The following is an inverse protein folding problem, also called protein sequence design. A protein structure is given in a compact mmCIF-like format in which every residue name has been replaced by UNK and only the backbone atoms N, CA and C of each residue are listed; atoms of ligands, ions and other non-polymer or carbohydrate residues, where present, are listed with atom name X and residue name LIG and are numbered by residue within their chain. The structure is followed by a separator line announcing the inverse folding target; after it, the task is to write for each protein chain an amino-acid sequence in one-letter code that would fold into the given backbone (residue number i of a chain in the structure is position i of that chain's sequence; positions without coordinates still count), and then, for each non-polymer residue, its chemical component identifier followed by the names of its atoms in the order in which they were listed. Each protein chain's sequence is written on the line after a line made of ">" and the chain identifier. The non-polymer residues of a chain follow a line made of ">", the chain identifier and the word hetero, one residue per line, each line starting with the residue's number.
data_IF_291131107597
#
_entry.id   IF_291131107597
#
_cell.length_a   1.000
_cell.length_b   1.000
_cell.length_c   1.000
_cell.angle_alpha   90.00
_cell.angle_beta   90.00
_cell.angle_gamma   90.00
#
_symmetry.space_group_name_H-M   'P 1'
#
loop_
_entity.id
_entity.type
_entity.pdbx_description
1 polymer ?
#
# COMPACT_ATOMS: atom_id res chain seq x y z
N UNK A 1 -6.94 21.85 27.98
CA UNK A 1 -6.36 21.04 28.91
C UNK A 1 -6.26 19.94 27.75
N UNK A 2 -4.40 20.13 27.91
CA UNK A 2 -3.16 19.48 26.94
C UNK A 2 -3.39 17.86 27.51
N UNK A 3 -4.09 17.29 26.39
CA UNK A 3 -3.77 15.48 26.30
C UNK A 3 -2.63 14.93 26.71
N UNK A 4 -1.64 14.53 27.85
CA UNK A 4 -0.77 14.23 28.40
C UNK A 4 -0.65 13.24 26.86
N UNK A 5 0.28 13.47 25.85
CA UNK A 5 0.57 12.33 24.72
C UNK A 5 1.24 11.20 25.43
N UNK A 6 1.05 10.22 25.87
CA UNK A 6 1.53 8.88 26.23
C UNK A 6 2.71 8.91 25.48
N UNK A 7 4.30 8.88 25.99
CA UNK A 7 5.35 8.93 24.97
C UNK A 7 5.33 7.41 24.43
N UNK A 8 5.33 7.19 23.32
CA UNK A 8 5.69 5.99 22.52
C UNK A 8 6.42 5.59 22.77
N UNK A 9 6.95 4.01 23.43
CA UNK A 9 8.49 3.06 23.52
C UNK A 9 8.15 1.84 22.68
N UNK A 10 8.99 0.89 22.65
CA UNK A 10 9.01 0.09 22.42
C UNK A 10 8.09 -1.52 22.48
N UNK A 11 7.45 -1.25 24.14
CA UNK A 11 6.00 -1.49 24.29
C UNK A 11 5.04 -1.48 23.81
N UNK A 12 4.56 0.05 23.07
CA UNK A 12 3.80 0.25 22.48
C UNK A 12 3.74 -0.27 20.73
N UNK A 13 5.48 0.17 20.32
CA UNK A 13 5.55 -0.77 19.04
C UNK A 13 4.67 -2.25 19.18
N UNK A 14 5.44 -3.16 20.38
CA UNK A 14 4.84 -4.62 20.22
C UNK A 14 3.26 -4.96 20.30
N UNK A 15 3.02 -4.05 21.07
CA UNK A 15 0.96 -3.71 21.41
C UNK A 15 0.31 -3.70 19.96
N UNK A 16 1.02 -2.86 19.30
CA UNK A 16 0.40 -2.45 17.89
C UNK A 16 0.47 -3.17 16.73
N UNK A 17 1.58 -3.52 16.40
CA UNK A 17 2.15 -4.26 15.58
C UNK A 17 3.16 -5.70 15.85
N UNK A 18 2.95 -6.09 16.56
CA UNK A 18 3.93 -7.72 16.45
C UNK A 18 3.17 -8.64 16.02
N UNK A 19 1.70 -9.32 16.10
CA UNK A 19 1.24 -9.68 14.98
C UNK A 19 1.53 -9.63 13.70
N UNK A 20 1.55 -8.39 13.15
CA UNK A 20 1.72 -8.01 11.43
C UNK A 20 3.10 -8.32 11.17
N UNK A 21 4.46 -7.66 12.54
CA UNK A 21 5.46 -8.31 12.16
C UNK A 21 6.02 -9.91 11.77
N UNK A 22 5.38 -10.68 13.27
CA UNK A 22 5.08 -12.52 12.96
C UNK A 22 4.44 -12.77 11.58
N UNK A 23 3.74 -12.40 11.02
CA UNK A 23 3.87 -12.37 9.41
C UNK A 23 5.17 -13.03 9.00
N UNK A 24 5.74 -11.73 8.69
CA UNK A 24 7.44 -11.41 8.61
C UNK A 24 8.53 -12.33 9.10
N UNK A 25 7.90 -13.00 9.99
CA UNK A 25 8.94 -13.96 11.15
C UNK A 25 9.87 -12.78 11.72
N UNK A 26 9.14 -12.53 12.22
CA UNK A 26 9.65 -11.10 13.25
C UNK A 26 9.52 -11.84 14.58
N UNK A 27 9.85 -11.74 15.48
CA UNK A 27 9.49 -12.20 17.43
C UNK A 27 9.79 -10.88 18.23
N UNK A 28 9.17 -10.91 19.48
CA UNK A 28 9.72 -9.51 20.11
C UNK A 28 11.02 -9.78 20.48
N UNK A 29 12.03 -11.32 20.71
CA UNK A 29 13.13 -11.07 20.93
C UNK A 29 14.07 -9.99 19.98
N UNK A 30 14.22 -10.48 18.70
CA UNK A 30 14.68 -9.65 17.39
C UNK A 30 14.47 -8.32 16.86
N UNK A 31 13.26 -8.02 17.44
CA UNK A 31 12.42 -6.10 17.58
C UNK A 31 13.50 -5.86 18.34
N UNK A 32 13.53 -6.11 19.57
CA UNK A 32 14.12 -5.33 20.74
C UNK A 32 15.40 -5.30 20.14
N UNK A 33 15.93 -6.16 20.06
CA UNK A 33 17.45 -6.59 20.19
C UNK A 33 18.01 -5.58 18.59
N UNK A 34 16.91 -5.26 17.03
CA UNK A 34 16.98 -4.00 16.21
C UNK A 34 16.94 -3.30 16.95
N UNK A 35 16.24 -2.97 17.42
CA UNK A 35 16.00 -1.44 18.40
C UNK A 35 17.59 -1.26 18.80
N UNK A 36 17.76 -1.72 20.04
CA UNK A 36 18.57 -1.66 21.05
C UNK A 36 20.17 -1.49 19.89
N UNK A 37 20.42 -1.63 18.66
CA UNK A 37 21.41 -1.92 17.50
C UNK A 37 21.14 -1.11 17.19
N UNK A 38 19.98 -0.31 16.57
CA UNK A 38 19.18 0.86 15.91
C UNK A 38 19.74 2.12 16.77
N UNK A 39 19.34 2.03 17.72
CA UNK A 39 19.36 3.28 18.65
C UNK A 39 20.40 3.93 18.53
N UNK A 40 21.61 2.97 18.67
CA UNK A 40 22.86 3.92 19.05
C UNK A 40 23.51 4.80 18.10
N UNK A 41 23.21 4.93 16.79
CA UNK A 41 23.45 5.88 16.03
C UNK A 41 22.40 6.76 15.55
N UNK A 42 21.08 6.80 15.70
CA UNK A 42 19.87 6.93 15.38
C UNK A 42 18.28 7.95 16.56
N UNK A 43 18.32 8.78 16.36
CA UNK A 43 17.03 9.28 16.85
C UNK A 43 16.32 8.29 18.33
N UNK A 44 16.25 8.52 19.16
CA UNK A 44 15.07 7.99 20.36
C UNK A 44 14.10 8.02 20.34
N UNK A 45 13.55 8.09 18.88
CA UNK A 45 11.95 8.12 18.97
C UNK A 45 11.69 6.95 18.14
N UNK A 46 10.44 6.07 18.72
CA UNK A 46 10.00 4.86 18.52
C UNK A 46 9.40 4.89 17.16
N UNK A 47 8.80 6.50 16.71
CA UNK A 47 8.21 6.24 15.02
C UNK A 47 9.32 6.31 14.14
N UNK A 48 10.31 6.55 13.73
CA UNK A 48 11.38 6.60 13.11
C UNK A 48 11.97 4.95 13.27
N UNK A 49 11.91 3.80 14.18
CA UNK A 49 12.11 2.69 14.46
C UNK A 49 11.04 1.96 13.67
N UNK A 50 9.92 2.18 13.57
CA UNK A 50 8.83 1.86 13.33
C UNK A 50 9.15 1.92 11.44
N UNK A 51 8.98 3.33 11.16
CA UNK A 51 9.82 3.26 9.53
C UNK A 51 11.01 2.90 8.87
N UNK A 52 12.33 2.44 9.74
CA UNK A 52 12.87 1.81 9.84
C UNK A 52 12.45 -0.16 9.26
N UNK A 53 11.46 -0.43 10.56
CA UNK A 53 11.21 -1.99 9.94
C UNK A 53 10.59 -1.96 9.16
N UNK A 54 9.51 -0.96 8.42
CA UNK A 54 8.82 -0.97 7.44
C UNK A 54 9.61 -1.40 6.02
N UNK A 55 10.71 -0.11 6.13
CA UNK A 55 11.79 -0.46 5.06
C UNK A 55 12.30 -1.62 4.98
N UNK A 56 12.95 -1.92 5.95
CA UNK A 56 13.84 -3.48 6.59
C UNK A 56 12.97 -4.75 5.52
N UNK A 57 11.53 -4.58 6.04
CA UNK A 57 10.86 -5.74 5.10
C UNK A 57 10.24 -5.12 3.84
N UNK A 58 10.28 -4.42 3.60
CA UNK A 58 10.41 -4.48 1.68
C UNK A 58 11.01 -4.46 1.18
N UNK A 59 12.73 -4.29 2.50
CA UNK A 59 13.81 -4.99 1.57
C UNK A 59 13.73 -6.12 1.72
N UNK A 60 13.70 -7.28 2.35
CA UNK A 60 14.09 -8.44 2.90
C UNK A 60 13.07 -8.91 1.59
N UNK A 61 11.96 -8.45 1.44
CA UNK A 61 10.78 -8.89 0.95
C UNK A 61 10.88 -9.52 -0.51
N UNK A 62 12.37 -8.64 -0.87
CA UNK A 62 12.23 -9.29 -2.48
C UNK A 62 12.99 -10.92 -2.24
N UNK A 63 13.61 -10.54 -1.24
CA UNK A 63 14.42 -12.34 -1.09
C UNK A 63 13.51 -13.26 -0.44
N UNK A 64 12.32 -13.00 0.09
CA UNK A 64 11.90 -14.14 0.86
C UNK A 64 10.89 -14.92 -0.43
N UNK A 65 10.37 -13.86 -1.23
CA UNK A 65 9.16 -14.13 -2.04
C UNK A 65 9.21 -15.01 -3.10
N UNK A 66 8.57 -16.41 -3.08
CA UNK A 66 8.59 -17.26 -4.05
C UNK A 66 8.73 -17.00 -5.38
N UNK A 67 7.52 -15.69 -5.44
CA UNK A 67 7.04 -14.86 -7.05
C UNK A 67 6.47 -13.55 -7.17
N UNK A 68 6.53 -13.42 -8.07
CA UNK A 68 6.23 -12.13 -7.94
C UNK A 68 4.71 -11.57 -7.51
N UNK A 69 4.00 -12.67 -7.35
CA UNK A 69 2.47 -12.35 -7.09
C UNK A 69 2.45 -12.58 -5.52
N UNK A 70 3.86 -13.16 -4.76
CA UNK A 70 3.85 -13.25 -3.72
C UNK A 70 4.13 -12.19 -3.03
N UNK A 71 5.17 -11.33 -3.97
CA UNK A 71 5.84 -10.30 -3.50
C UNK A 71 5.16 -9.16 -3.25
N UNK A 72 3.83 -9.20 -4.52
CA UNK A 72 2.91 -7.54 -4.12
C UNK A 72 2.41 -8.25 -3.09
N UNK A 73 1.35 -9.33 -2.62
CA UNK A 73 0.60 -9.85 -1.59
C UNK A 73 1.21 -8.86 -0.56
N UNK A 74 2.91 -9.42 -0.02
CA UNK A 74 3.13 -9.02 1.14
C UNK A 74 3.09 -7.77 0.62
N UNK A 75 3.95 -6.88 -0.26
CA UNK A 75 4.25 -5.53 -0.32
C UNK A 75 2.82 -5.02 -0.03
N UNK A 76 1.91 -5.44 -0.55
CA UNK A 76 0.09 -4.54 -0.10
C UNK A 76 -0.11 -4.35 1.57
N UNK A 77 0.16 -5.57 2.06
CA UNK A 77 0.61 -5.51 3.76
C UNK A 77 1.30 -4.31 4.28
N UNK A 78 2.70 -4.81 3.81
CA UNK A 78 3.27 -3.62 4.39
C UNK A 78 2.88 -2.03 4.41
N UNK A 79 2.28 -2.02 2.84
CA UNK A 79 2.17 -0.46 2.20
C UNK A 79 0.79 -0.21 2.71
N UNK A 80 -0.31 -1.01 3.27
CA UNK A 80 -1.44 -0.60 4.24
C UNK A 80 -1.23 -0.82 5.57
N UNK A 81 -0.35 -1.05 6.33
CA UNK A 81 0.26 -1.10 7.45
C UNK A 81 1.26 0.29 7.59
N UNK A 82 2.29 1.19 6.74
CA UNK A 82 2.66 2.25 6.54
C UNK A 82 1.27 3.50 6.43
N UNK A 83 0.76 2.78 5.63
CA UNK A 83 -0.32 4.31 5.55
C UNK A 83 -1.17 4.53 6.52
N UNK A 84 -1.84 3.16 7.16
CA UNK A 84 -2.08 3.44 8.32
C UNK A 84 -1.50 4.26 9.37
N UNK A 85 -0.25 3.79 10.01
CA UNK A 85 0.81 4.61 11.09
C UNK A 85 0.82 5.78 10.71
N UNK A 86 0.79 6.25 8.99
CA UNK A 86 1.49 7.81 8.86
C UNK A 86 0.40 8.49 9.24
N UNK A 87 -1.29 8.12 9.30
CA UNK A 87 -2.61 8.97 9.41
C UNK A 87 -2.96 8.38 10.64
N UNK A 88 -2.94 7.60 11.19
CA UNK A 88 -3.56 7.04 12.42
C UNK A 88 -2.15 7.90 13.96
N UNK A 89 -1.46 7.45 13.24
CA UNK A 89 -0.17 7.69 14.73
C UNK A 89 0.55 8.65 14.82
N UNK A 90 0.73 9.38 13.01
CA UNK A 90 1.50 10.80 13.00
C UNK A 90 0.61 11.71 12.40
N UNK A 91 -0.60 11.69 12.29
CA UNK A 91 -1.75 12.53 12.02
C UNK A 91 -1.76 13.58 10.69
N UNK A 92 -0.70 12.44 9.16
CA UNK A 92 -0.09 13.00 8.24
C UNK A 92 -0.58 12.78 7.20
N UNK A 93 -0.48 13.02 5.89
CA UNK A 93 -1.09 12.50 4.86
C UNK A 93 -0.39 11.49 4.61
N UNK A 94 -0.69 10.56 3.77
CA UNK A 94 0.25 9.60 3.07
C UNK A 94 0.03 9.47 1.65
N UNK A 95 0.01 10.30 0.85
CA UNK A 95 -0.29 10.18 -0.51
C UNK A 95 0.65 9.42 -1.52
N UNK A 96 1.95 10.12 -1.22
CA UNK A 96 3.35 9.44 -1.57
C UNK A 96 3.19 7.47 -0.96
N UNK A 97 2.92 7.43 0.08
CA UNK A 97 2.44 5.75 0.29
C UNK A 97 1.72 5.23 -0.34
N UNK A 98 0.36 6.25 -0.33
CA UNK A 98 -0.83 5.51 -1.06
C UNK A 98 -0.71 5.20 -2.92
N UNK A 99 0.22 6.26 -3.52
CA UNK A 99 0.15 5.99 -4.57
C UNK A 99 1.45 4.83 -4.56
N UNK A 100 2.83 4.40 -3.86
CA UNK A 100 3.17 3.14 -4.06
C UNK A 100 2.29 1.79 -3.51
N UNK A 101 1.27 2.06 -3.08
CA UNK A 101 0.29 1.32 -2.63
C UNK A 101 -0.56 0.80 -4.00
N UNK A 102 -1.04 1.93 -4.53
CA UNK A 102 -1.89 1.53 -6.26
C UNK A 102 -0.82 1.05 -7.22
N UNK A 103 0.25 1.41 -7.01
CA UNK A 103 1.39 0.95 -8.05
C UNK A 103 1.26 -0.80 -7.83
N UNK A 104 1.56 -1.18 -6.28
CA UNK A 104 2.02 -2.51 -6.25
C UNK A 104 0.63 -3.18 -6.50
N UNK A 105 -0.66 -2.43 -6.56
CA UNK A 105 -1.77 -3.40 -6.27
C UNK A 105 -1.89 -3.45 -7.64
N UNK A 106 -2.04 -2.76 -9.15
CA UNK A 106 -1.97 -2.36 -10.36
C UNK A 106 -1.11 -3.80 -10.46
N UNK A 107 0.19 -4.30 -10.25
CA UNK A 107 1.37 -4.85 -10.84
C UNK A 107 0.74 -6.53 -9.86
N UNK A 108 0.11 -6.50 -9.15
CA UNK A 108 -0.43 -7.65 -8.47
C UNK A 108 -1.81 -8.16 -9.16
N UNK A 109 -2.19 -7.25 -9.48
CA UNK A 109 -3.62 -7.68 -10.46
C UNK A 109 -2.81 -7.54 -11.70
N UNK A 110 -2.11 -7.55 -12.35
CA UNK A 110 -1.31 -7.39 -13.68
C UNK A 110 -1.13 -8.94 -13.72
N UNK A 111 0.09 -9.39 -12.52
CA UNK A 111 0.62 -10.48 -12.51
C UNK A 111 -0.94 -11.73 -12.05
N UNK A 112 -2.27 -11.70 -11.37
CA UNK A 112 -2.77 -12.23 -10.77
C UNK A 112 -3.34 -12.68 -12.17
N UNK A 113 -3.79 -11.59 -12.89
CA UNK A 113 -4.40 -12.11 -14.22
C UNK A 113 -3.59 -12.34 -15.40
N UNK A 114 -2.30 -13.15 -15.15
CA UNK A 114 -1.63 -13.01 -16.14
C UNK A 114 -1.89 -14.34 -17.06
N UNK A 115 -2.07 -15.38 -16.44
CA UNK A 115 -3.13 -16.12 -17.34
C UNK A 115 -4.47 -16.35 -17.42
N UNK A 116 -5.02 -15.19 -17.30
CA UNK A 116 -6.48 -15.03 -17.52
C UNK A 116 -6.70 -14.82 -19.39
N UNK A 117 -7.98 -15.49 -19.47
CA UNK A 117 -8.41 -15.53 -21.24
C UNK A 117 -8.93 -14.32 -21.11
N UNK A 118 -9.29 -13.38 -20.45
CA UNK A 118 -10.09 -12.22 -20.66
C UNK A 118 -8.95 -10.95 -20.55
N UNK A 119 -9.53 -10.07 -21.86
CA UNK A 119 -8.70 -8.52 -21.37
C UNK A 119 -9.54 -8.06 -20.13
N UNK A 120 -8.58 -6.69 -19.54
CA UNK A 120 -8.75 -6.38 -18.16
C UNK A 120 -8.66 -4.85 -18.60
N UNK A 121 -9.45 -3.91 -17.75
CA UNK A 121 -9.15 -2.26 -17.90
C UNK A 121 -9.05 -2.26 -16.41
N UNK A 122 -8.77 -1.05 -16.00
CA UNK A 122 -8.50 -0.80 -14.75
C UNK A 122 -9.50 -0.25 -14.41
N UNK A 123 -9.72 0.48 -12.79
CA UNK A 123 -11.18 1.43 -12.58
C UNK A 123 -10.79 1.86 -11.55
N UNK A 124 -11.14 3.31 -11.57
CA UNK A 124 -10.67 4.24 -9.97
C UNK A 124 -11.56 4.09 -9.29
N UNK A 125 -11.45 3.58 -8.09
CA UNK A 125 -12.47 3.44 -6.84
C UNK A 125 -11.97 4.89 -6.01
N UNK A 126 -13.31 5.71 -6.40
CA UNK A 126 -13.49 6.95 -5.42
C UNK A 126 -13.99 6.78 -4.19
N UNK A 127 -13.88 7.28 -3.52
CA UNK A 127 -14.87 7.16 -1.70
C UNK A 127 -16.05 8.59 -1.91
N UNK A 128 -15.70 9.46 -3.09
CA UNK A 128 -16.69 10.49 -3.17
C UNK A 128 -16.86 11.59 -2.25
N UNK A 129 -15.53 11.83 -1.50
CA UNK A 129 -14.99 12.51 -0.38
C UNK A 129 -14.61 13.87 -0.61
N UNK A 130 -13.65 13.96 -1.80
CA UNK A 130 -13.48 15.05 -2.23
C UNK A 130 -13.72 15.43 -3.90
N UNK A 131 -13.52 16.24 -3.99
CA UNK A 131 -14.11 17.07 -5.45
C UNK A 131 -13.37 16.27 -6.49
N UNK A 132 -11.57 15.99 -6.41
CA UNK A 132 -10.86 15.16 -6.87
C UNK A 132 -11.48 13.75 -6.88
N UNK A 133 -11.95 13.00 -6.06
CA UNK A 133 -12.20 11.78 -5.52
C UNK A 133 -13.42 11.63 -6.96
N UNK A 134 -14.46 12.64 -6.33
CA UNK A 134 -15.76 12.82 -7.40
C UNK A 134 -15.48 12.75 -8.71
N UNK A 135 -14.56 13.62 -9.29
CA UNK A 135 -14.10 13.78 -10.88
C UNK A 135 -13.68 12.14 -11.46
N UNK A 136 -13.03 11.75 -10.92
CA UNK A 136 -12.29 10.21 -11.12
C UNK A 136 -13.08 9.46 -10.52
N UNK A 137 -13.75 8.93 -9.77
CA UNK A 137 -14.50 7.94 -9.50
C UNK A 137 -14.85 7.28 -10.81
N UNK A 138 -15.01 5.99 -10.67
CA UNK A 138 -15.21 5.05 -11.75
C UNK A 138 -14.57 5.08 -13.26
N UNK A 139 -13.79 5.96 -13.26
CA UNK A 139 -13.51 6.26 -14.24
C UNK A 139 -12.23 5.14 -14.94
N UNK A 140 -12.51 4.21 -16.02
CA UNK A 140 -11.98 3.34 -16.78
C UNK A 140 -10.37 4.03 -17.75
N UNK A 141 -9.41 3.27 -17.10
CA UNK A 141 -8.27 3.57 -17.59
C UNK A 141 -7.97 2.49 -18.45
N UNK A 142 -6.68 2.41 -18.99
CA UNK A 142 -6.30 1.59 -19.75
C UNK A 142 -4.94 0.91 -19.04
N UNK A 143 -4.77 -0.50 -18.90
CA UNK A 143 -3.29 -0.87 -18.44
C UNK A 143 -2.41 0.38 -18.23
N UNK A 144 -1.70 0.66 -19.35
CA UNK A 144 -0.67 1.72 -19.44
C UNK A 144 -0.78 3.09 -18.73
N UNK A 145 -1.92 3.45 -18.39
CA UNK A 145 -2.77 4.36 -17.51
C UNK A 145 -2.57 4.21 -15.99
N UNK A 146 -2.46 3.19 -15.56
CA UNK A 146 -2.49 2.09 -14.68
C UNK A 146 -1.39 2.02 -13.88
N UNK A 147 -0.12 1.65 -14.60
CA UNK A 147 1.28 1.29 -14.35
C UNK A 147 1.71 2.57 -14.60
N UNK A 148 1.40 4.06 -15.20
CA UNK A 148 2.00 5.53 -15.08
C UNK A 148 1.78 5.79 -14.21
N UNK A 149 0.64 5.31 -13.21
CA UNK A 149 -0.09 5.47 -12.03
C UNK A 149 -0.27 7.28 -11.57
N UNK A 150 -0.61 7.84 -12.68
CA UNK A 150 -0.53 9.56 -12.45
C UNK A 150 -2.12 9.82 -12.91
N UNK A 151 -3.05 9.30 -12.93
CA UNK A 151 -4.35 9.53 -13.26
C UNK A 151 -5.19 9.95 -11.79
N UNK A 152 -4.72 9.62 -10.17
CA UNK A 152 -5.15 9.91 -9.32
C UNK A 152 -4.21 10.19 -8.87
N UNK A 153 -4.94 12.28 -8.89
CA UNK A 153 -4.17 13.34 -8.40
C UNK A 153 -3.60 13.68 -7.22
N UNK A 154 -3.05 12.56 -6.50
CA UNK A 154 -2.35 12.78 -5.43
C UNK A 154 -2.14 13.97 -4.68
N UNK A 155 -1.53 15.04 -5.23
CA UNK A 155 -1.50 16.19 -4.42
C UNK A 155 -2.47 17.24 -4.52
N UNK A 156 -3.27 17.07 -5.35
CA UNK A 156 -4.67 17.58 -4.88
C UNK A 156 -5.62 17.52 -4.09
N UNK A 157 -5.44 16.16 -3.60
CA UNK A 157 -6.12 15.55 -2.91
C UNK A 157 -6.19 16.49 -1.34
N UNK A 158 -7.37 16.84 -1.11
CA UNK A 158 -7.93 17.85 0.15
C UNK A 158 -8.15 17.25 1.73
N UNK A 159 -8.33 16.15 1.65
CA UNK A 159 -8.60 14.78 2.73
C UNK A 159 -7.20 15.26 3.91
N UNK A 160 -7.49 15.63 5.05
CA UNK A 160 -6.66 16.08 5.94
C UNK A 160 -5.37 14.93 6.04
N UNK A 161 -5.47 13.46 6.31
CA UNK A 161 -5.12 12.32 6.10
C UNK A 161 -4.54 11.78 4.65
N UNK A 162 -4.86 12.50 3.26
CA UNK A 162 -4.18 11.98 2.25
C UNK A 162 -5.58 11.19 1.55
N UNK A 163 -5.18 11.17 0.07
CA UNK A 163 -5.84 10.73 -0.84
C UNK A 163 -6.23 8.63 -0.31
N UNK A 164 -7.14 8.37 -0.46
CA UNK A 164 -7.78 7.13 -0.50
C UNK A 164 -7.77 6.17 -1.70
N UNK A 165 -8.39 6.93 -2.85
CA UNK A 165 -8.70 6.47 -3.84
C UNK A 165 -8.05 5.55 -3.99
N UNK A 166 -8.03 4.05 -4.53
CA UNK A 166 -7.69 2.61 -4.91
C UNK A 166 -7.83 2.75 -6.84
N UNK A 167 -7.14 2.16 -7.46
CA UNK A 167 -7.09 1.29 -8.37
C UNK A 167 -7.37 -0.22 -8.42
N UNK A 168 -8.45 -0.67 -8.86
CA UNK A 168 -9.00 -1.58 -9.29
C UNK A 168 -9.15 -2.19 -10.96
N UNK A 169 -8.86 -3.84 -11.16
CA UNK A 169 -8.97 -4.38 -11.92
C UNK A 169 -10.29 -4.69 -12.40
N UNK A 170 -10.89 -4.47 -14.06
CA UNK A 170 -11.99 -4.97 -13.76
C UNK A 170 -11.73 -5.64 -15.24
N UNK A 171 -13.13 -6.94 -15.85
CA UNK A 171 -12.90 -7.31 -17.26
C UNK A 171 -13.76 -5.97 -18.43
N UNK A 172 -12.84 -6.59 -19.25
CA UNK A 172 -13.53 -5.87 -20.44
C UNK A 172 -15.11 -6.44 -20.80
N UNK A 173 -15.59 -5.25 -21.36
CA UNK A 173 -16.81 -5.40 -21.59
C UNK A 173 -17.25 -4.71 -23.29
N UNK A 174 -17.95 -5.83 -24.12
CA UNK A 174 -18.42 -5.17 -25.44
C UNK A 174 -19.68 -4.14 -25.30
N UNK A 175 -20.11 -4.04 -26.28
CA UNK A 175 -21.34 -2.93 -26.45
C UNK A 175 -22.78 -3.83 -25.34
N UNK A 176 -22.99 -4.97 -25.82
CA UNK A 176 -23.34 -6.09 -25.20
C UNK A 176 -23.54 -6.25 -23.67
N UNK A 177 -22.62 -6.08 -22.99
CA UNK A 177 -22.10 -6.25 -21.75
C UNK A 177 -21.44 -7.86 -21.82
N UNK A 178 -21.02 -8.38 -23.06
CA UNK A 178 -19.85 -9.41 -22.68
C UNK A 178 -18.58 -9.75 -22.62
N UNK A 179 -18.37 -10.45 -21.82
CA UNK A 179 -16.68 -10.22 -21.89
C UNK A 179 -16.23 -10.75 -22.92
N UNK A 180 -14.78 -9.36 -22.94
CA UNK A 180 -14.17 -9.52 -24.41
C UNK A 180 -12.94 -10.52 -23.91
N UNK A 181 -12.30 -11.39 -24.78
CA UNK A 181 -11.26 -12.67 -24.78
C UNK A 181 -10.03 -12.17 -25.35
N UNK A 182 -8.95 -12.43 -24.57
CA UNK A 182 -7.63 -11.86 -25.61
C UNK A 182 -7.46 -12.72 -26.64
N UNK A 183 -7.35 -12.28 -27.58
CA UNK A 183 -6.49 -12.72 -29.04
C UNK A 183 -5.70 -13.61 -28.43
N UNK A 184 -6.03 -14.92 -28.76
CA UNK A 184 -4.55 -16.11 -28.77
C UNK A 184 -3.70 -14.90 -29.66
N UNK A 185 -2.34 -14.86 -29.53
CA UNK A 185 -1.33 -14.67 -30.83
C UNK A 185 -0.66 -15.95 -30.79
N UNK A 186 -1.39 -16.73 -32.22
CA UNK A 186 -0.02 -17.80 -32.07
C UNK A 186 1.35 -17.65 -32.09
#
# INVERSE_FOLDING_TARGET
>A
MSEIRRVKDIEWLINNYMTFFEEFGMNRKNIIEYYQTWKINKSERIEDYVWYIFNHLLNENAQQSENLKDLFERNQKIYSHMISFRRRFEGKKANEIQRLYNLNRVNLDLESNRNSNFEIDFVIIGTNDCDESKRISELIITKQQAVENNVIPYSKCTRKQGCVCLMGVMPKRDVNGRLIRKVKNE
#
